data_IF_911306494729
#
_entry.id   IF_911306494729
#
_cell.length_a   1.000
_cell.length_b   1.000
_cell.length_c   1.000
_cell.angle_alpha   90.00
_cell.angle_beta   90.00
_cell.angle_gamma   90.00
#
_symmetry.space_group_name_H-M   'P 1'
#
loop_
_entity.id
_entity.type
_entity.pdbx_description
1 polymer ?
#
# COMPACT_ATOMS: atom_id res chain seq x y z
N UNK A 1 -7.50 17.09 -13.34
CA UNK A 1 -6.39 18.00 -13.49
C UNK A 1 -5.69 17.35 -12.64
N UNK A 2 -4.06 16.87 -13.31
CA UNK A 2 -2.98 16.60 -12.35
C UNK A 2 -1.96 17.55 -12.25
N UNK A 3 -1.51 17.37 -10.97
CA UNK A 3 -0.87 18.45 -9.85
C UNK A 3 0.42 17.48 -9.98
N UNK A 4 1.41 18.18 -10.27
CA UNK A 4 2.94 17.03 -10.08
C UNK A 4 3.49 18.14 -8.42
N UNK A 5 3.59 16.51 -8.10
CA UNK A 5 4.29 16.84 -6.58
C UNK A 5 5.71 15.85 -6.83
N UNK A 6 7.36 16.76 -6.01
CA UNK A 6 8.26 16.39 -6.07
C UNK A 6 8.50 16.13 -4.70
N UNK A 7 8.60 14.29 -4.15
CA UNK A 7 9.37 14.34 -2.75
C UNK A 7 10.09 13.48 -2.88
N UNK A 8 11.13 13.54 -2.13
CA UNK A 8 12.20 13.10 -1.24
C UNK A 8 12.17 11.31 -0.99
N UNK A 9 12.42 10.51 -1.18
CA UNK A 9 12.40 9.05 -0.34
C UNK A 9 13.99 8.25 -0.40
N UNK A 10 14.01 7.99 0.65
CA UNK A 10 14.96 6.75 0.78
C UNK A 10 15.23 5.74 -0.42
N UNK A 11 16.31 5.39 -0.47
CA UNK A 11 16.38 4.35 -1.87
C UNK A 11 15.66 3.20 -1.36
N UNK A 12 15.59 2.45 -0.11
CA UNK A 12 14.60 1.19 0.01
C UNK A 12 13.17 1.59 -0.09
N UNK A 13 12.61 2.67 -0.01
CA UNK A 13 11.45 3.16 -0.37
C UNK A 13 11.16 3.27 -1.87
N UNK A 14 12.72 3.97 -2.92
CA UNK A 14 12.25 3.80 -3.97
C UNK A 14 12.33 2.28 -4.67
N UNK A 15 13.54 1.56 -4.22
CA UNK A 15 13.13 0.09 -4.29
C UNK A 15 12.11 -0.85 -4.63
N UNK A 16 11.53 -0.68 -2.81
CA UNK A 16 9.87 -1.03 -2.96
C UNK A 16 9.34 -1.12 -4.30
N UNK A 17 8.46 0.71 -4.62
CA UNK A 17 8.22 0.72 -5.51
C UNK A 17 7.68 0.76 -6.65
N UNK A 18 9.31 0.84 -7.25
CA UNK A 18 9.69 -0.47 -8.39
C UNK A 18 9.32 -1.56 -8.83
N UNK A 19 9.55 -2.42 -7.68
CA UNK A 19 9.40 -4.03 -7.22
C UNK A 19 7.64 -4.24 -7.37
N UNK A 20 7.01 -2.93 -7.00
CA UNK A 20 5.85 -3.31 -7.08
C UNK A 20 5.19 -2.73 -8.13
N UNK A 21 6.04 -1.81 -8.97
CA UNK A 21 5.27 -1.86 -10.46
C UNK A 21 5.69 -3.17 -11.40
N UNK A 22 7.25 -3.34 -11.05
CA UNK A 22 7.59 -4.63 -12.16
C UNK A 22 6.22 -5.77 -11.60
N UNK A 23 6.16 -6.20 -10.72
CA UNK A 23 5.19 -7.52 -10.24
C UNK A 23 3.71 -7.06 -10.75
N UNK A 24 3.32 -6.40 -10.71
CA UNK A 24 1.77 -5.73 -11.70
C UNK A 24 2.04 -5.20 -12.79
N UNK A 25 3.02 -5.31 -13.65
CA UNK A 25 3.01 -4.85 -14.84
C UNK A 25 2.92 -3.42 -15.25
N UNK A 26 3.54 -2.57 -14.56
CA UNK A 26 2.85 -0.98 -14.63
C UNK A 26 3.51 0.16 -14.32
N UNK A 27 3.66 1.31 -14.60
CA UNK A 27 4.21 2.19 -14.25
C UNK A 27 4.82 2.36 -12.75
N UNK A 28 6.17 2.88 -12.39
CA UNK A 28 6.02 3.75 -10.83
C UNK A 28 5.33 4.82 -10.44
N UNK A 29 4.71 5.59 -11.08
CA UNK A 29 3.80 6.49 -11.29
C UNK A 29 2.67 6.02 -10.89
N UNK A 30 1.76 4.76 -11.37
CA UNK A 30 0.93 4.03 -11.64
C UNK A 30 0.63 3.30 -10.28
N UNK A 31 1.83 2.69 -10.12
CA UNK A 31 1.87 1.85 -8.98
C UNK A 31 1.90 2.75 -7.75
N UNK A 32 2.11 3.90 -7.39
CA UNK A 32 2.00 4.91 -6.36
C UNK A 32 1.13 5.52 -5.93
N UNK A 33 0.63 5.58 -7.20
CA UNK A 33 -1.25 6.11 -6.79
C UNK A 33 -1.66 5.12 -6.27
N UNK A 34 -1.91 3.65 -6.94
CA UNK A 34 -2.59 2.59 -6.29
C UNK A 34 -2.31 2.07 -4.51
N UNK A 35 -1.08 2.75 -4.73
CA UNK A 35 -0.59 2.26 -2.63
C UNK A 35 -1.13 3.54 -2.34
N UNK A 36 -0.85 4.88 -2.75
CA UNK A 36 -1.85 5.71 -1.51
C UNK A 36 -3.43 5.69 -1.85
N UNK A 37 -3.58 5.25 -3.00
CA UNK A 37 -5.62 4.64 -2.70
C UNK A 37 -5.45 3.57 -1.80
N UNK A 38 -5.04 2.37 -2.13
CA UNK A 38 -4.94 1.48 -1.03
C UNK A 38 -4.89 1.88 0.45
N UNK A 39 -3.91 2.87 0.85
CA UNK A 39 -3.72 3.42 2.44
C UNK A 39 -4.71 4.13 3.03
N UNK A 40 -5.12 4.92 1.72
CA UNK A 40 -6.41 6.16 2.15
C UNK A 40 -7.99 5.26 2.85
N UNK A 41 -7.77 4.07 1.64
CA UNK A 41 -9.09 2.82 2.23
C UNK A 41 -8.82 2.42 3.34
N UNK A 42 -7.86 1.74 3.45
CA UNK A 42 -7.40 1.13 4.90
C UNK A 42 -7.65 2.18 6.33
N UNK A 43 -6.75 3.43 6.12
CA UNK A 43 -7.07 4.05 7.23
C UNK A 43 -8.38 4.95 7.19
N UNK A 44 -9.57 4.44 6.33
CA UNK A 44 -10.69 4.98 6.80
C UNK A 44 -11.73 3.56 7.22
N UNK A 45 -10.90 3.10 6.90
CA UNK A 45 -11.89 1.80 7.34
C UNK A 45 -11.19 1.75 8.99
N UNK A 46 -10.28 1.73 9.25
CA UNK A 46 -9.76 1.42 10.69
C UNK A 46 -10.35 2.51 11.49
N UNK A 47 -10.67 3.77 11.00
CA UNK A 47 -11.44 4.90 11.82
C UNK A 47 -12.83 5.11 11.97
N UNK A 48 -13.74 3.85 11.04
CA UNK A 48 -14.48 3.03 11.32
C UNK A 48 -15.06 2.37 12.77
N UNK A 49 -13.41 2.00 12.89
CA UNK A 49 -13.70 0.71 13.89
C UNK A 49 -13.82 -0.60 13.14
N UNK A 50 -13.28 -0.39 12.34
CA UNK A 50 -12.90 -2.21 11.60
C UNK A 50 -11.60 -2.34 11.54
N UNK A 51 -11.12 -3.99 11.58
CA UNK A 51 -10.28 -4.43 11.97
C UNK A 51 -9.75 -4.90 10.74
N UNK A 52 -8.10 -4.76 10.42
CA UNK A 52 -7.75 -5.49 9.26
C UNK A 52 -6.76 -6.80 9.41
N UNK A 53 -7.22 -7.70 8.99
CA UNK A 53 -6.46 -9.46 9.02
C UNK A 53 -5.91 -9.65 7.98
N UNK A 54 -5.50 -10.24 8.19
CA UNK A 54 -4.25 -11.09 7.12
C UNK A 54 -4.23 -12.65 7.55
N UNK A 55 -5.61 -13.17 6.63
CA UNK A 55 -5.33 -15.24 6.91
C UNK A 55 -4.56 -15.25 5.71
N UNK A 56 -4.04 -16.73 6.58
CA UNK A 56 -2.79 -17.73 6.01
C UNK A 56 -3.63 -18.43 5.27
N UNK A 57 -3.91 -18.81 3.72
CA UNK A 57 -4.51 -19.48 3.50
C UNK A 57 -4.89 -21.34 3.22
N UNK A 58 -3.19 -21.40 3.95
CA UNK A 58 -2.92 -22.76 4.00
C UNK A 58 -3.42 -23.28 5.39
N UNK A 59 -3.11 -22.28 6.52
CA UNK A 59 -3.83 -23.23 8.31
C UNK A 59 -5.13 -22.40 8.79
N UNK A 60 -5.49 -21.11 7.53
CA UNK A 60 -6.55 -20.72 8.27
C UNK A 60 -6.14 -19.53 9.32
N UNK A 61 -4.90 -19.21 9.66
CA UNK A 61 -4.35 -18.49 10.53
C UNK A 61 -5.20 -17.26 10.23
N UNK A 62 -5.21 -16.12 11.44
CA UNK A 62 -5.47 -14.94 11.07
C UNK A 62 -4.45 -13.90 11.69
N UNK A 63 -3.93 -12.84 11.36
CA UNK A 63 -3.26 -11.88 12.07
C UNK A 63 -3.57 -10.37 11.55
N UNK A 64 -3.61 -9.53 12.65
CA UNK A 64 -4.69 -8.85 13.08
C UNK A 64 -3.38 -7.58 12.62
N UNK A 65 -3.02 -6.64 12.02
CA UNK A 65 -2.55 -5.73 11.36
C UNK A 65 -3.04 -4.04 11.79
N UNK A 66 -1.92 -3.93 13.00
CA UNK A 66 -2.14 -2.70 13.79
C UNK A 66 -1.29 -1.12 12.45
N UNK A 67 -1.64 -0.46 12.44
CA UNK A 67 -1.26 1.06 12.22
C UNK A 67 -1.13 2.39 12.88
N UNK A 68 0.11 2.33 12.87
CA UNK A 68 0.56 3.74 13.87
C UNK A 68 0.64 4.89 13.01
#
# INVERSE_FOLDING_TARGET
MSIKVTVNLPEGTVSAIKSIAEAQGTTVTEALRQVIETQYFLRNEILKGNNLLIQNPEDKSMRQIEFR
#
